data_IF_464019438294
#
_entry.id   IF_464019438294
#
_cell.length_a   1.000
_cell.length_b   1.000
_cell.length_c   1.000
_cell.angle_alpha   90.00
_cell.angle_beta   90.00
_cell.angle_gamma   90.00
#
_symmetry.space_group_name_H-M   'P 1'
#
loop_
_entity.id
_entity.type
_entity.pdbx_description
1 polymer ?
#
# COMPACT_ATOMS: atom_id res chain seq x y z
N UNK A 1 25.76 -6.68 -24.87
CA UNK A 1 24.71 -6.43 -24.38
C UNK A 1 23.81 -6.89 -23.12
N UNK A 2 24.46 -7.95 -22.59
CA UNK A 2 24.00 -8.70 -21.37
C UNK A 2 24.03 -7.94 -20.05
N UNK A 3 25.28 -6.99 -19.89
CA UNK A 3 25.75 -6.19 -18.82
C UNK A 3 24.90 -5.15 -18.61
N UNK A 4 24.28 -4.78 -19.45
CA UNK A 4 23.08 -3.67 -19.00
C UNK A 4 22.00 -3.94 -18.53
N UNK A 5 21.75 -5.15 -19.29
CA UNK A 5 20.21 -6.10 -18.51
C UNK A 5 20.14 -6.33 -17.30
N UNK A 6 21.43 -6.82 -16.61
CA UNK A 6 21.51 -7.44 -15.61
C UNK A 6 21.59 -6.10 -14.39
N UNK A 7 22.30 -4.59 -15.08
CA UNK A 7 22.06 -3.58 -14.23
C UNK A 7 20.96 -3.34 -14.10
N UNK A 8 20.25 -3.01 -14.83
CA UNK A 8 18.33 -2.41 -14.81
C UNK A 8 17.36 -3.82 -13.63
N UNK A 9 17.31 -4.80 -14.07
CA UNK A 9 17.16 -5.74 -13.30
C UNK A 9 17.40 -5.63 -12.23
N UNK A 10 18.54 -4.87 -11.22
CA UNK A 10 19.18 -4.96 -10.16
C UNK A 10 18.44 -3.92 -9.57
N UNK A 11 18.45 -2.61 -10.08
CA UNK A 11 18.34 -1.35 -10.12
C UNK A 11 16.59 -1.09 -9.63
N UNK A 12 15.75 -2.07 -10.09
CA UNK A 12 14.24 -2.01 -10.36
C UNK A 12 14.26 -3.19 -9.21
N UNK A 13 14.88 -4.17 -8.99
CA UNK A 13 14.46 -4.92 -7.75
C UNK A 13 15.04 -4.06 -6.48
N UNK A 14 16.13 -3.46 -6.33
CA UNK A 14 16.47 -2.92 -5.12
C UNK A 14 15.50 -1.74 -4.66
N UNK A 15 15.24 -0.48 -6.13
CA UNK A 15 14.24 0.26 -5.77
C UNK A 15 12.72 -0.46 -5.40
N UNK A 16 11.94 -1.59 -5.46
CA UNK A 16 10.73 -1.82 -5.50
C UNK A 16 10.88 -2.79 -4.39
N UNK A 17 11.92 -3.54 -3.58
CA UNK A 17 12.29 -3.48 -2.33
C UNK A 17 12.29 -3.04 -1.11
N UNK A 18 13.07 -1.84 -1.64
CA UNK A 18 13.01 -0.68 -0.97
C UNK A 18 11.51 0.29 -0.60
N UNK A 19 10.65 0.31 -1.71
CA UNK A 19 9.70 1.24 -1.78
C UNK A 19 8.79 0.34 -0.81
N UNK A 20 8.99 -1.27 -0.66
CA UNK A 20 7.68 -2.25 -0.14
C UNK A 20 8.39 -1.88 1.15
N UNK A 21 9.59 -1.73 1.74
CA UNK A 21 9.62 -1.86 2.98
C UNK A 21 9.45 -0.69 3.74
N UNK A 22 9.40 0.49 2.98
CA UNK A 22 8.93 1.60 3.50
C UNK A 22 7.71 1.51 3.32
N UNK A 23 6.82 1.06 2.48
CA UNK A 23 5.35 0.92 3.04
C UNK A 23 5.28 0.00 4.10
N UNK A 24 5.76 -1.23 4.59
CA UNK A 24 5.41 -1.78 5.50
C UNK A 24 5.97 -0.79 6.83
N UNK A 25 6.98 -0.59 6.32
CA UNK A 25 7.36 0.54 8.02
C UNK A 25 6.58 1.34 8.15
N UNK A 26 5.60 2.06 7.30
CA UNK A 26 4.91 3.50 7.38
C UNK A 26 3.17 2.38 8.04
N UNK A 27 2.94 1.44 7.47
CA UNK A 27 1.97 0.70 7.76
C UNK A 27 1.90 0.10 9.60
N UNK A 28 3.27 -0.69 9.84
CA UNK A 28 3.43 -0.71 11.25
C UNK A 28 3.38 0.29 12.20
N UNK A 29 3.73 1.46 12.03
CA UNK A 29 4.07 3.15 12.50
C UNK A 29 1.90 3.30 12.71
N UNK A 30 1.16 3.21 11.81
CA UNK A 30 -0.04 3.59 11.55
C UNK A 30 -0.71 2.66 12.65
N UNK A 31 -0.40 1.26 12.90
CA UNK A 31 -1.12 0.11 13.43
C UNK A 31 -0.38 0.62 15.07
N UNK A 32 0.93 0.28 15.19
CA UNK A 32 1.20 1.33 16.68
C UNK A 32 1.22 2.00 17.35
N UNK A 33 0.83 3.26 16.86
CA UNK A 33 0.27 4.97 16.98
C UNK A 33 -1.28 4.71 17.77
N UNK A 34 -2.11 3.88 16.74
CA UNK A 34 -3.95 4.27 16.87
C UNK A 34 -3.68 2.39 17.96
N UNK A 35 -2.84 1.83 17.88
CA UNK A 35 -3.14 0.39 18.87
C UNK A 35 -2.57 1.15 19.95
N UNK A 36 -1.47 1.88 20.13
CA UNK A 36 -1.22 2.13 21.29
C UNK A 36 -1.64 3.52 21.96
N UNK A 37 -2.46 4.13 21.90
CA UNK A 37 -3.22 5.21 22.32
C UNK A 37 -4.65 4.50 22.47
N UNK A 38 -4.59 3.08 22.22
CA UNK A 38 -5.95 2.87 22.74
C UNK A 38 -5.44 1.88 24.04
N UNK A 39 -4.86 1.29 24.17
CA UNK A 39 -4.01 0.44 25.10
C UNK A 39 -3.48 1.41 25.91
N UNK A 40 -3.17 2.70 25.98
CA UNK A 40 -2.80 3.85 26.57
C UNK A 40 -3.95 4.45 27.07
N UNK A 41 -4.86 4.35 26.51
CA UNK A 41 -6.08 5.22 27.25
C UNK A 41 -6.64 5.07 28.38
N UNK A 42 -7.14 3.69 29.17
CA UNK A 42 -7.67 3.38 30.65
C UNK A 42 -6.18 3.97 31.39
N UNK A 43 -4.86 3.73 31.35
CA UNK A 43 -3.85 5.05 32.38
C UNK A 43 -4.17 6.10 32.54
N UNK A 44 -4.36 6.29 31.25
CA UNK A 44 -4.81 8.08 30.77
C UNK A 44 -6.36 8.37 31.60
N UNK A 45 -6.77 7.59 32.06
CA UNK A 45 -8.47 7.53 32.05
C UNK A 45 -8.50 7.85 33.48
N UNK A 46 -7.48 7.22 33.91
CA UNK A 46 -7.61 7.36 35.34
C UNK A 46 -7.17 8.43 36.33
N UNK A 47 -6.20 9.04 35.60
CA UNK A 47 -5.53 10.81 36.05
C UNK A 47 -6.83 11.75 35.48
N UNK A 48 -7.28 11.83 34.43
CA UNK A 48 -8.62 12.65 33.69
C UNK A 48 -9.19 13.09 34.62
N UNK A 49 -10.25 14.50 34.80
CA UNK A 49 -11.42 14.83 35.69
C UNK A 49 -12.77 14.48 35.22
N UNK A 50 -13.49 13.82 35.66
CA UNK A 50 -15.01 13.59 35.40
C UNK A 50 -14.97 14.16 34.60
N UNK A 51 -15.32 15.51 33.80
CA UNK A 51 -15.66 16.54 32.89
C UNK A 51 -15.38 15.45 31.49
N UNK A 52 -13.88 15.38 31.67
CA UNK A 52 -12.72 14.82 30.94
C UNK A 52 -13.19 13.23 29.99
N UNK A 53 -13.63 12.58 31.32
CA UNK A 53 -13.89 10.80 30.92
C UNK A 53 -14.99 10.69 30.29
N UNK A 54 -15.98 11.85 29.96
CA UNK A 54 -16.72 11.71 28.82
C UNK A 54 -16.60 11.46 27.44
N UNK A 55 -15.09 12.32 27.17
CA UNK A 55 -14.52 12.82 25.71
C UNK A 55 -13.30 11.50 25.71
N UNK A 56 -13.01 10.63 26.93
CA UNK A 56 -12.11 9.56 26.10
C UNK A 56 -13.38 8.15 25.39
N UNK A 57 -14.49 8.03 25.74
CA UNK A 57 -14.98 7.36 24.95
C UNK A 57 -14.85 7.53 23.30
N UNK A 58 -15.06 8.77 23.19
CA UNK A 58 -15.02 9.97 21.81
C UNK A 58 -13.58 9.49 21.16
N UNK A 59 -12.45 9.34 22.14
CA UNK A 59 -11.06 9.75 21.64
C UNK A 59 -10.62 7.89 21.28
N UNK A 60 -11.37 7.42 22.18
CA UNK A 60 -11.64 5.36 22.04
C UNK A 60 -11.79 5.44 20.59
N UNK A 61 -13.29 5.66 20.06
CA UNK A 61 -13.66 5.46 18.81
C UNK A 61 -13.04 6.03 17.83
N UNK A 62 -12.66 7.39 17.95
CA UNK A 62 -11.81 7.33 16.90
C UNK A 62 -9.89 7.16 16.43
N UNK A 63 -9.48 6.71 17.67
CA UNK A 63 -8.46 5.93 18.15
C UNK A 63 -8.69 4.03 16.89
N UNK A 64 -10.20 3.85 17.36
CA UNK A 64 -10.79 2.06 16.81
C UNK A 64 -10.87 2.28 15.34
N UNK A 65 -10.96 3.88 15.04
CA UNK A 65 -11.64 3.81 13.63
C UNK A 65 -10.12 4.12 12.68
N UNK A 66 -8.84 4.77 13.31
CA UNK A 66 -7.71 4.52 12.73
C UNK A 66 -7.19 3.34 12.48
N UNK A 67 -7.35 2.87 13.67
CA UNK A 67 -6.76 1.42 13.78
C UNK A 67 -7.45 0.85 12.16
N UNK A 68 -8.73 0.58 12.61
CA UNK A 68 -9.81 -0.12 11.16
C UNK A 68 -9.11 0.24 9.80
N UNK A 69 -8.60 1.89 9.73
CA UNK A 69 -8.26 2.74 8.65
C UNK A 69 -6.79 2.61 7.84
N UNK A 70 -6.31 1.72 9.46
CA UNK A 70 -4.47 1.56 9.36
C UNK A 70 -4.20 0.03 8.50
N UNK A 71 -5.52 -1.24 9.01
CA UNK A 71 -5.84 -2.30 8.16
C UNK A 71 -6.22 -2.17 7.37
N UNK A 72 -7.01 -1.49 6.60
CA UNK A 72 -7.47 -1.51 5.30
C UNK A 72 -6.26 -1.03 4.29
N UNK A 73 -5.84 0.10 4.62
CA UNK A 73 -4.22 0.97 4.33
C UNK A 73 -3.27 -0.74 4.20
N UNK A 74 -3.37 -1.12 5.05
CA UNK A 74 -2.19 -2.38 4.97
C UNK A 74 -2.95 -3.42 3.93
N UNK A 75 -3.88 -3.98 3.80
CA UNK A 75 -4.97 -4.78 2.95
C UNK A 75 -4.57 -4.14 1.53
N UNK A 76 -5.42 -3.14 0.93
CA UNK A 76 -5.29 -2.44 -0.30
C UNK A 76 -3.47 -2.32 -0.49
N UNK A 77 -2.83 -1.93 0.23
CA UNK A 77 -1.36 -1.86 -0.43
C UNK A 77 -0.70 -3.75 -0.91
N UNK A 78 -1.34 -4.61 0.24
CA UNK A 78 -0.59 -5.85 -0.18
C UNK A 78 -1.28 -5.93 -1.56
N UNK A 79 -2.56 -5.78 -2.11
CA UNK A 79 -3.46 -6.10 -3.10
C UNK A 79 -2.42 -5.64 -4.38
N UNK A 80 -2.49 -4.36 -4.06
CA UNK A 80 -1.48 -3.58 -5.06
C UNK A 80 -0.19 -3.84 -5.32
N UNK A 81 0.58 -4.70 -4.22
CA UNK A 81 1.90 -5.42 -4.67
C UNK A 81 1.12 -6.60 -5.90
N UNK A 82 0.17 -7.44 -5.13
CA UNK A 82 0.00 -8.61 -5.56
C UNK A 82 -0.33 -8.29 -7.30
N UNK A 83 -1.10 -7.22 -7.93
CA UNK A 83 -1.69 -7.08 -8.90
C UNK A 83 -0.10 -6.09 -9.94
N UNK A 84 0.73 -5.40 -9.13
CA UNK A 84 1.87 -5.56 -9.99
C UNK A 84 2.52 -6.34 -10.30
N UNK A 85 2.78 -7.28 -9.54
CA UNK A 85 3.54 -8.35 -9.73
C UNK A 85 3.25 -9.09 -10.70
N UNK A 86 1.91 -9.87 -10.51
CA UNK A 86 1.06 -10.15 -11.64
C UNK A 86 1.05 -9.52 -12.98
N UNK A 87 1.09 -8.27 -13.39
CA UNK A 87 1.05 -7.52 -14.66
C UNK A 87 2.18 -7.30 -14.61
N UNK A 88 3.71 -7.79 -14.50
CA UNK A 88 4.84 -7.55 -14.56
C UNK A 88 5.45 -8.69 -14.88
N UNK A 89 5.05 -10.15 -14.49
CA UNK A 89 5.66 -11.54 -15.25
C UNK A 89 4.50 -11.77 -16.60
N UNK A 90 3.51 -11.15 -16.63
CA UNK A 90 2.37 -10.79 -18.12
C UNK A 90 3.14 -9.74 -18.89
N UNK A 91 3.70 -8.74 -18.42
CA UNK A 91 4.42 -8.10 -18.77
C UNK A 91 6.35 -8.98 -19.80
N UNK A 92 6.58 -9.27 -18.86
CA UNK A 92 7.99 -9.93 -19.02
C UNK A 92 8.05 -11.25 -19.62
N UNK A 93 6.30 -12.10 -20.05
CA UNK A 93 5.95 -13.15 -21.22
C UNK A 93 6.10 -12.59 -22.36
N UNK A 94 5.20 -11.24 -22.33
CA UNK A 94 4.49 -10.51 -23.52
C UNK A 94 6.35 -10.26 -24.44
N UNK A 95 7.17 -9.38 -23.36
CA UNK A 95 8.39 -9.17 -24.02
C UNK A 95 8.91 -10.47 -24.42
N UNK A 96 9.32 -11.57 -23.63
CA UNK A 96 10.01 -12.97 -23.71
C UNK A 96 9.16 -13.55 -25.46
N UNK A 97 8.02 -13.07 -25.59
CA UNK A 97 7.41 -13.52 -27.44
C UNK A 97 8.08 -12.78 -28.19
N UNK A 98 8.15 -11.36 -28.01
CA UNK A 98 8.60 -10.74 -28.91
C UNK A 98 9.91 -10.66 -29.14
N UNK A 99 11.15 -11.04 -28.30
CA UNK A 99 12.11 -11.11 -28.38
C UNK A 99 12.56 -12.87 -29.05
N UNK A 100 11.94 -13.50 -28.78
CA UNK A 100 11.65 -14.86 -29.73
C UNK A 100 11.05 -14.76 -31.24
N UNK A 101 10.36 -13.47 -31.55
CA UNK A 101 10.27 -13.45 -32.86
C UNK A 101 11.35 -12.87 -33.09
N UNK A 102 11.98 -11.32 -32.86
CA UNK A 102 12.74 -10.79 -33.10
C UNK A 102 14.17 -11.33 -33.67
N UNK A 103 14.58 -13.23 -32.86
CA UNK A 103 15.59 -13.42 -32.92
C UNK A 103 15.83 -15.21 -33.68
N UNK A 104 14.49 -15.37 -33.53
CA UNK A 104 13.99 -17.05 -34.26
C UNK A 104 13.41 -16.60 -35.54
N UNK A 105 12.94 -15.85 -35.62
CA UNK A 105 11.84 -15.36 -37.31
C UNK A 105 10.46 -15.76 -36.95
N UNK A 106 9.65 -15.19 -37.96
CA UNK A 106 8.27 -15.82 -38.39
C UNK A 106 7.97 -17.14 -38.42
N UNK A 107 9.01 -17.66 -39.23
CA UNK A 107 8.19 -19.23 -39.37
C UNK A 107 8.53 -20.41 -38.03
N UNK A 108 8.57 -19.60 -36.92
CA UNK A 108 8.81 -20.21 -35.69
C UNK A 108 7.88 -19.52 -34.72
N UNK A 109 7.55 -18.22 -34.93
CA UNK A 109 6.44 -17.32 -34.03
C UNK A 109 5.50 -16.62 -34.67
N UNK A 110 4.07 -16.86 -34.72
CA UNK A 110 2.98 -15.82 -35.24
C UNK A 110 3.37 -14.12 -34.73
N UNK A 111 4.21 -13.49 -36.00
CA UNK A 111 3.70 -11.79 -36.26
C UNK A 111 2.89 -11.61 -35.26
N UNK A 112 1.28 -11.78 -35.82
CA UNK A 112 0.32 -11.51 -35.77
C UNK A 112 -0.60 -11.98 -34.36
N UNK A 113 -0.20 -13.18 -33.29
CA UNK A 113 -0.55 -13.27 -32.24
C UNK A 113 0.90 -12.45 -31.46
N UNK A 114 1.66 -12.44 -31.30
CA UNK A 114 2.03 -11.31 -30.69
C UNK A 114 2.13 -9.60 -30.94
N UNK A 115 1.41 -9.25 -32.17
CA UNK A 115 1.24 -7.98 -32.07
C UNK A 115 -0.25 -7.72 -31.08
N UNK A 116 -0.95 -8.72 -31.84
CA UNK A 116 -2.13 -8.82 -30.82
C UNK A 116 -1.91 -8.74 -29.56
N UNK A 117 -1.24 -9.58 -28.83
CA UNK A 117 -0.63 -9.74 -27.37
C UNK A 117 -0.19 -8.53 -26.93
N UNK A 118 0.53 -7.53 -27.66
CA UNK A 118 1.36 -6.67 -27.25
C UNK A 118 0.45 -5.11 -27.33
N UNK A 119 -0.69 -5.60 -28.31
CA UNK A 119 -1.61 -4.25 -27.92
C UNK A 119 -2.83 -4.23 -26.72
N UNK A 120 -3.06 -5.50 -26.53
CA UNK A 120 -3.48 -5.98 -25.48
C UNK A 120 -3.29 -5.21 -24.09
N UNK A 121 -4.89 -4.48 -23.38
CA UNK A 121 -4.10 -3.54 -21.93
C UNK A 121 -3.72 -4.98 -21.20
N UNK A 122 -2.57 -4.20 -20.04
CA UNK A 122 -2.03 -5.37 -19.03
C UNK A 122 -3.73 -5.53 -18.06
N UNK A 123 -3.75 -6.89 -17.74
CA UNK A 123 -4.61 -7.35 -16.67
C UNK A 123 -4.84 -6.61 -15.62
N UNK A 124 -5.67 -6.18 -14.57
CA UNK A 124 -5.82 -5.60 -13.40
C UNK A 124 -5.60 -4.09 -13.49
N UNK A 125 -5.41 -3.46 -14.70
CA UNK A 125 -4.68 -2.18 -15.12
C UNK A 125 -5.80 -0.92 -13.89
N UNK A 126 -6.82 -1.34 -13.69
CA UNK A 126 -8.31 -0.66 -12.89
C UNK A 126 -7.96 -0.68 -11.56
N UNK A 127 -7.78 -1.97 -11.24
CA UNK A 127 -7.25 -2.33 -9.71
C UNK A 127 -6.14 -2.20 -9.46
N UNK A 128 -5.21 -2.02 -10.24
CA UNK A 128 -3.65 -1.45 -9.89
C UNK A 128 -3.88 0.21 -9.54
N UNK A 129 -4.63 1.13 -10.25
CA UNK A 129 -5.02 2.50 -9.74
C UNK A 129 -5.82 2.43 -8.33
N UNK A 130 -6.96 1.75 -8.64
CA UNK A 130 -7.80 2.06 -7.56
C UNK A 130 -6.61 1.67 -5.82
N UNK A 131 -5.84 0.48 -5.94
CA UNK A 131 -5.06 -0.39 -5.02
C UNK A 131 -4.11 0.17 -4.51
N UNK A 132 -3.93 1.56 -5.71
CA UNK A 132 -2.68 2.76 -5.39
C UNK A 132 -3.49 3.45 -3.86
N UNK A 133 -4.59 4.57 -5.13
CA UNK A 133 -4.85 5.62 -4.29
C UNK A 133 -6.10 5.21 -2.99
N UNK A 134 -6.20 3.98 -3.26
CA UNK A 134 -6.95 3.20 -1.58
C UNK A 134 -6.47 3.52 -0.71
N UNK A 135 -4.87 2.78 -0.13
CA UNK A 135 -4.10 3.06 0.74
C UNK A 135 -3.34 4.98 1.10
N UNK A 136 -3.23 5.50 0.17
CA UNK A 136 -2.96 6.88 0.80
C UNK A 136 -4.00 7.36 0.99
N UNK A 137 -5.52 7.39 0.99
CA UNK A 137 -6.45 8.21 1.61
C UNK A 137 -7.05 7.60 2.90
N UNK A 138 -6.82 6.28 2.97
CA UNK A 138 -7.27 5.55 3.75
C UNK A 138 -6.16 5.55 5.06
N UNK A 139 -4.85 6.05 4.66
CA UNK A 139 -3.50 6.13 5.45
C UNK A 139 -3.64 7.25 6.37
N UNK A 140 -3.86 8.25 5.44
CA UNK A 140 -4.29 9.71 5.69
C UNK A 140 -5.43 9.93 6.77
N UNK A 141 -6.40 9.33 6.40
CA UNK A 141 -7.49 9.33 7.08
C UNK A 141 -7.62 8.87 8.47
N UNK A 142 -6.51 7.52 8.91
CA UNK A 142 -6.38 7.11 9.75
C UNK A 142 -5.29 8.10 10.97
N UNK A 143 -4.14 8.96 10.15
CA UNK A 143 -3.35 9.99 10.59
C UNK A 143 -4.54 10.99 11.21
N UNK A 144 -5.77 11.65 10.89
CA UNK A 144 -6.21 12.43 11.24
C UNK A 144 -7.01 11.82 11.94
N UNK A 145 -7.90 10.74 12.10
CA UNK A 145 -8.48 10.40 13.22
C UNK A 145 -7.79 9.99 14.29
N UNK A 146 -6.20 9.51 14.34
CA UNK A 146 -5.09 9.83 15.41
C UNK A 146 -5.31 11.34 16.13
N UNK A 147 -4.61 12.30 15.34
CA UNK A 147 -5.01 14.00 15.59
C UNK A 147 -6.11 14.16 16.24
N UNK A 148 -7.26 13.85 15.76
CA UNK A 148 -8.37 14.47 16.30
C UNK A 148 -9.12 13.58 17.74
N UNK A 149 -8.51 12.54 17.61
CA UNK A 149 -8.53 11.48 19.07
C UNK A 149 -7.73 12.33 19.69
N UNK A 150 -6.73 12.53 19.86
CA UNK A 150 -6.01 13.15 20.64
C UNK A 150 -6.07 14.31 21.02
N UNK A 151 -6.33 15.34 20.36
CA UNK A 151 -6.96 16.56 20.23
C UNK A 151 -8.04 16.79 21.39
N UNK A 152 -9.33 15.74 20.97
CA UNK A 152 -10.57 15.29 21.83
C UNK A 152 -9.98 14.88 23.25
N UNK A 153 -8.85 14.47 23.59
CA UNK A 153 -8.28 14.27 24.56
C UNK A 153 -7.27 15.23 24.98
N UNK A 154 -7.36 16.10 24.20
CA UNK A 154 -6.54 17.38 25.10
C UNK A 154 -6.85 19.00 24.94
N UNK A 155 -7.84 18.92 24.05
CA UNK A 155 -8.82 20.12 24.43
C UNK A 155 -9.54 20.31 25.74
N UNK A 156 -9.70 19.43 26.34
CA UNK A 156 -10.51 19.44 28.01
C UNK A 156 -9.50 20.02 29.27
N UNK A 157 -8.12 19.67 28.57
CA UNK A 157 -7.20 20.35 29.75
C UNK A 157 -7.28 21.55 29.99
N UNK A 158 -7.85 22.76 29.28
CA UNK A 158 -7.82 24.23 29.53
C UNK A 158 -9.31 24.20 30.52
#
# INVERSE_FOLDING_TARGET
MSRNTELHSFEIESTGKALYEYGVLLIKNLLLLNGGALVALPAIATVLSEEVKQNVAGSAALFVTGLSLAMICGYFTHLNWLFQHSAYLELKNRRARKIGLICLGPELQNAAEVETDMAEKLPFERAIKWTFWVPHVTGIASLISLVLGCWLLLGVTK
#
